data_IF_739970254702
#
_entry.id   IF_739970254702
#
_cell.length_a   1.000
_cell.length_b   1.000
_cell.length_c   1.000
_cell.angle_alpha   90.00
_cell.angle_beta   90.00
_cell.angle_gamma   90.00
#
_symmetry.space_group_name_H-M   'P 1'
#
loop_
_entity.id
_entity.type
_entity.pdbx_description
1 polymer ?
#
# COMPACT_ATOMS: atom_id res chain seq x y z
N UNK A 1 -17.52 31.92 -15.67
CA UNK A 1 -17.44 30.10 -15.63
C UNK A 1 -16.43 29.77 -16.47
N UNK A 2 -15.20 30.82 -16.89
CA UNK A 2 -14.05 29.98 -17.29
C UNK A 2 -13.53 29.91 -16.41
N UNK A 3 -12.97 30.45 -14.92
CA UNK A 3 -12.13 30.30 -13.87
C UNK A 3 -12.99 28.83 -12.88
N UNK A 4 -14.35 28.74 -12.97
CA UNK A 4 -14.34 27.38 -12.53
C UNK A 4 -14.53 26.44 -12.99
N UNK A 5 -14.35 26.38 -14.30
CA UNK A 5 -14.01 25.02 -15.36
C UNK A 5 -12.21 25.23 -15.30
N UNK A 6 -11.49 25.77 -15.65
CA UNK A 6 -10.22 25.72 -14.56
C UNK A 6 -9.45 25.21 -13.79
N UNK A 7 -9.95 25.85 -12.92
CA UNK A 7 -10.05 25.25 -11.32
C UNK A 7 -10.53 23.30 -11.39
N UNK A 8 -11.70 23.33 -12.11
CA UNK A 8 -12.33 21.91 -11.62
C UNK A 8 -10.76 21.14 -13.07
N UNK A 9 -11.00 21.70 -13.69
CA UNK A 9 -9.98 20.97 -14.95
C UNK A 9 -8.01 20.63 -13.78
N UNK A 10 -8.02 21.66 -13.37
CA UNK A 10 -6.72 21.58 -12.47
C UNK A 10 -6.82 20.48 -11.09
N UNK A 11 -8.02 20.08 -11.07
CA UNK A 11 -8.48 18.99 -9.83
C UNK A 11 -8.63 17.61 -10.10
N UNK A 12 -9.03 17.63 -11.53
CA UNK A 12 -8.87 16.09 -12.33
C UNK A 12 -7.66 16.20 -13.08
N UNK A 13 -6.70 16.62 -13.02
CA UNK A 13 -5.66 16.71 -13.13
C UNK A 13 -4.45 16.39 -12.12
N UNK A 14 -4.32 17.11 -11.07
CA UNK A 14 -3.78 16.66 -9.79
C UNK A 14 -4.27 15.42 -9.63
N UNK A 15 -5.96 14.75 -9.21
CA UNK A 15 -6.49 13.63 -8.91
C UNK A 15 -5.68 12.57 -10.00
N UNK A 16 -5.32 12.27 -11.59
CA UNK A 16 -4.82 12.10 -12.26
C UNK A 16 -4.03 11.55 -11.81
N UNK A 17 -3.00 12.72 -11.68
CA UNK A 17 -1.33 12.64 -11.73
C UNK A 17 -1.08 11.32 -10.20
N UNK A 18 -2.21 11.84 -9.30
CA UNK A 18 -2.07 11.02 -8.00
C UNK A 18 -2.43 9.46 -8.18
N UNK A 19 -3.09 9.11 -9.05
CA UNK A 19 -3.47 7.74 -9.03
C UNK A 19 -2.58 6.76 -9.73
N UNK A 20 -1.87 5.55 -9.00
CA UNK A 20 -0.93 4.45 -9.35
C UNK A 20 0.21 5.01 -9.62
N UNK A 21 0.48 6.51 -8.57
CA UNK A 21 1.66 7.03 -8.51
C UNK A 21 2.92 5.91 -7.25
N UNK A 22 4.04 5.84 -7.70
CA UNK A 22 5.05 5.42 -6.88
C UNK A 22 5.36 6.39 -5.47
N UNK A 23 5.20 6.14 -4.36
CA UNK A 23 5.31 6.95 -3.20
C UNK A 23 6.68 6.63 -2.75
N UNK A 24 7.11 5.75 -2.32
CA UNK A 24 8.08 5.17 -1.85
C UNK A 24 8.62 4.27 -2.23
N UNK A 25 10.02 3.78 -3.05
CA UNK A 25 11.03 2.67 -3.99
C UNK A 25 12.57 2.41 -2.86
N UNK A 26 12.57 1.23 -2.33
CA UNK A 26 13.86 0.66 -2.36
C UNK A 26 14.63 -0.41 -2.45
N UNK A 27 15.93 -0.45 -3.41
CA UNK A 27 16.57 -2.01 -4.01
C UNK A 27 16.76 -2.66 -2.12
N UNK A 28 16.88 -2.48 -0.80
CA UNK A 28 17.64 -2.66 0.44
C UNK A 28 16.05 -3.16 1.13
N UNK A 29 14.55 -2.72 0.54
CA UNK A 29 13.62 -3.47 0.75
C UNK A 29 13.04 -2.85 2.33
N UNK A 30 11.84 -2.80 2.88
CA UNK A 30 11.88 -2.49 4.43
C UNK A 30 10.59 -4.35 5.01
N UNK A 31 11.52 -4.56 6.02
CA UNK A 31 11.33 -5.62 6.85
C UNK A 31 10.88 -5.26 8.04
N UNK A 32 11.33 -4.25 9.00
CA UNK A 32 10.13 -4.25 10.28
C UNK A 32 10.36 -2.62 10.42
N UNK A 33 9.77 -2.58 11.36
CA UNK A 33 9.59 -0.83 11.80
C UNK A 33 8.92 -0.04 11.69
N UNK A 34 9.60 1.17 10.81
CA UNK A 34 8.51 1.84 10.56
C UNK A 34 9.74 2.72 9.03
N UNK A 35 9.02 3.15 8.05
CA UNK A 35 9.28 3.70 7.28
C UNK A 35 8.49 5.32 7.03
N UNK A 36 8.95 6.21 6.47
CA UNK A 36 8.31 7.72 6.21
C UNK A 36 8.17 7.35 4.53
N UNK A 37 7.02 7.76 4.18
CA UNK A 37 6.45 7.32 2.63
C UNK A 37 5.61 8.57 2.43
N UNK A 38 6.40 9.79 1.63
CA UNK A 38 5.60 11.39 1.55
C UNK A 38 4.45 11.14 1.03
N UNK A 39 3.45 11.66 1.69
CA UNK A 39 1.78 11.87 0.62
C UNK A 39 1.58 10.38 0.84
N UNK A 40 1.63 9.56 1.32
CA UNK A 40 0.80 8.55 1.72
C UNK A 40 -0.13 8.85 2.36
N UNK A 41 -0.29 9.51 3.18
CA UNK A 41 -1.99 9.98 4.11
C UNK A 41 -2.91 10.50 3.35
N UNK A 42 -2.38 11.03 1.71
CA UNK A 42 -3.39 11.35 0.68
C UNK A 42 -3.87 9.97 0.43
N UNK A 43 -3.87 9.16 0.57
CA UNK A 43 -4.47 7.72 -0.52
C UNK A 43 -5.23 7.00 0.52
N UNK A 44 -6.51 6.35 0.16
CA UNK A 44 -7.73 5.71 0.78
C UNK A 44 -6.82 4.51 0.57
N UNK A 45 -6.02 3.85 -0.31
CA UNK A 45 -6.20 2.57 -1.24
C UNK A 45 -4.37 2.71 -1.75
N UNK A 46 -3.43 1.58 -1.36
CA UNK A 46 -2.43 1.54 -1.40
C UNK A 46 -1.76 0.28 -2.04
N UNK A 47 -1.13 0.17 -2.85
CA UNK A 47 -0.30 -1.36 -3.44
C UNK A 47 0.90 -1.41 -2.55
N UNK A 48 1.41 -2.80 -2.18
CA UNK A 48 2.75 -3.00 -1.81
C UNK A 48 3.43 -3.65 -2.77
N UNK A 49 4.46 -3.54 -3.15
CA UNK A 49 5.00 -4.53 -3.91
C UNK A 49 6.23 -4.85 -3.10
N UNK A 50 6.61 -6.38 -3.07
CA UNK A 50 7.43 -7.35 -2.02
C UNK A 50 8.74 -8.02 -3.01
N UNK A 51 9.57 -7.74 -2.96
CA UNK A 51 11.20 -8.49 -3.38
C UNK A 51 10.75 -9.50 -4.67
N UNK A 52 10.68 -10.70 -4.47
CA UNK A 52 10.13 -11.80 -4.49
C UNK A 52 9.04 -12.11 -5.59
N UNK A 53 7.62 -11.36 -5.77
CA UNK A 53 6.19 -11.58 -5.58
C UNK A 53 5.77 -10.64 -6.15
N UNK A 54 4.47 -10.57 -6.71
CA UNK A 54 3.40 -9.58 -7.03
C UNK A 54 2.89 -9.18 -5.73
N UNK A 55 3.18 -7.67 -5.90
CA UNK A 55 2.49 -7.25 -4.28
C UNK A 55 1.11 -7.28 -4.51
N UNK A 56 0.36 -6.55 -3.43
CA UNK A 56 -1.17 -6.79 -2.94
C UNK A 56 -1.58 -4.92 -2.80
N UNK A 57 -2.74 -5.22 -2.73
CA UNK A 57 -3.39 -4.10 -2.63
C UNK A 57 -3.98 -3.66 -0.63
N UNK A 58 -3.38 -2.79 -0.19
CA UNK A 58 -4.10 -2.69 0.89
C UNK A 58 -5.01 -1.27 0.96
N UNK A 59 -6.29 -1.67 1.78
CA UNK A 59 -7.13 -0.74 2.05
C UNK A 59 -7.08 0.12 3.60
N UNK A 60 -7.15 1.88 3.46
CA UNK A 60 -7.20 2.49 4.96
C UNK A 60 -8.22 2.06 5.88
N UNK A 61 -7.91 1.82 6.57
CA UNK A 61 -8.77 1.29 7.67
C UNK A 61 -8.71 2.23 9.00
N UNK A 62 -9.46 2.04 10.24
CA UNK A 62 -9.24 2.93 11.43
C UNK A 62 -7.45 2.79 11.45
N UNK A 63 -6.96 3.75 12.34
CA UNK A 63 -5.44 3.62 12.09
C UNK A 63 -4.24 3.49 11.33
N UNK A 64 -4.79 2.96 10.32
CA UNK A 64 -3.73 1.97 9.57
C UNK A 64 -4.17 1.69 8.02
N UNK A 65 -3.31 0.95 7.29
CA UNK A 65 -3.86 -0.29 6.22
C UNK A 65 -3.99 -1.67 6.44
N UNK A 66 -4.58 -2.26 5.65
CA UNK A 66 -5.17 -3.40 5.86
C UNK A 66 -5.57 -3.97 4.45
N UNK A 67 -5.12 -5.19 4.23
CA UNK A 67 -5.29 -6.29 2.89
C UNK A 67 -4.27 -7.37 3.12
N UNK A 68 -4.25 -7.70 1.80
CA UNK A 68 -3.69 -9.07 1.33
C UNK A 68 -3.95 -9.54 0.01
N UNK A 69 -3.99 -10.84 -0.14
CA UNK A 69 -3.98 -11.72 -1.50
C UNK A 69 -4.01 -13.21 -1.28
N UNK A 70 -4.06 -13.75 -2.55
CA UNK A 70 -3.24 -14.82 -2.74
C UNK A 70 -2.58 -14.44 -3.65
N UNK A 71 -1.21 -15.17 -3.70
CA UNK A 71 -0.14 -15.05 -4.57
C UNK A 71 0.13 -16.31 -5.17
N UNK A 72 0.43 -16.45 -6.75
CA UNK A 72 0.44 -17.47 -7.27
C UNK A 72 1.64 -18.13 -6.98
N UNK A 73 1.36 -19.87 -7.34
CA UNK A 73 2.37 -20.76 -6.58
C UNK A 73 3.74 -20.57 -6.75
N UNK A 74 4.19 -20.75 -5.48
CA UNK A 74 5.81 -20.91 -4.81
C UNK A 74 5.82 -22.31 -5.31
N UNK A 75 7.11 -22.76 -6.32
CA UNK A 75 7.73 -23.80 -6.66
C UNK A 75 7.15 -25.25 -6.09
N UNK A 76 6.40 -26.24 -6.46
CA UNK A 76 6.06 -27.24 -5.83
C UNK A 76 4.58 -27.54 -5.41
N UNK A 77 3.41 -26.14 -6.42
CA UNK A 77 2.30 -26.66 -6.18
C UNK A 77 1.30 -25.98 -5.04
N UNK A 78 2.07 -24.74 -3.86
CA UNK A 78 1.99 -24.67 -2.63
C UNK A 78 1.38 -23.27 -3.05
N UNK A 79 0.41 -22.87 -2.73
CA UNK A 79 -0.39 -21.39 -2.55
C UNK A 79 0.01 -20.99 -1.32
N UNK A 80 -0.04 -19.51 -1.45
CA UNK A 80 1.08 -18.54 -0.60
C UNK A 80 -0.62 -17.67 -0.29
N UNK A 81 -0.69 -17.04 0.61
CA UNK A 81 -2.14 -16.35 1.25
C UNK A 81 -1.09 -14.99 1.94
N UNK A 82 -1.16 -14.20 1.61
CA UNK A 82 -0.89 -12.94 2.30
C UNK A 82 -1.73 -12.09 3.23
N UNK A 83 -1.38 -11.70 4.38
CA UNK A 83 -1.88 -10.27 5.27
C UNK A 83 -1.43 -9.39 5.69
N UNK A 84 -1.56 -8.09 5.76
CA UNK A 84 -0.36 -7.28 6.17
C UNK A 84 -1.45 -5.97 6.32
N UNK A 85 -0.90 -5.83 7.91
CA UNK A 85 -1.35 -4.41 8.37
C UNK A 85 -0.09 -3.43 8.80
N UNK A 86 -0.26 -2.09 8.34
CA UNK A 86 0.75 -0.99 8.57
C UNK A 86 -0.27 0.04 9.06
N UNK A 87 0.16 0.75 10.55
CA UNK A 87 0.10 1.16 10.73
C UNK A 87 0.47 2.75 10.63
N UNK A 88 -0.57 3.66 10.69
CA UNK A 88 0.17 5.35 9.86
C UNK A 88 -0.47 6.11 11.02
N UNK A 89 0.96 7.44 10.67
CA UNK A 89 0.98 8.84 11.66
C UNK A 89 1.36 9.20 10.68
N UNK A 90 0.53 9.94 10.11
CA UNK A 90 0.66 11.42 9.35
C UNK A 90 1.21 10.46 8.10
N UNK A 91 2.21 10.47 7.56
CA UNK A 91 3.22 10.06 6.63
C UNK A 91 4.41 8.72 7.21
N UNK A 92 4.22 8.61 8.17
CA UNK A 92 4.68 7.36 8.65
C UNK A 92 4.12 6.32 8.66
N UNK A 93 4.54 4.53 7.89
CA UNK A 93 4.41 3.57 7.91
C UNK A 93 4.66 2.55 9.17
N UNK A 94 3.96 2.12 9.70
CA UNK A 94 4.63 1.20 10.88
C UNK A 94 4.20 -0.58 10.46
N UNK A 95 5.03 -1.03 10.75
CA UNK A 95 4.52 -2.90 10.05
C UNK A 95 3.98 -2.95 12.12
N UNK A 96 3.02 -4.04 12.03
CA UNK A 96 2.25 -4.40 12.59
C UNK A 96 2.66 -5.93 12.58
N UNK A 97 3.39 -6.37 14.29
CA UNK A 97 3.41 -7.57 14.53
C UNK A 97 4.94 -7.69 13.87
N UNK A 98 5.79 -7.08 13.47
CA UNK A 98 7.50 -7.46 13.31
C UNK A 98 7.21 -8.10 11.90
N UNK A 99 6.01 -8.43 10.84
CA UNK A 99 6.10 -9.02 9.89
C UNK A 99 5.03 -8.72 8.83
N UNK A 100 4.48 -8.78 7.91
CA UNK A 100 4.06 -9.42 6.88
C UNK A 100 3.71 -10.62 6.88
N UNK A 101 2.23 -10.91 7.75
CA UNK A 101 2.19 -12.73 7.78
C UNK A 101 1.67 -13.02 6.17
N UNK A 102 2.96 -13.81 5.72
CA UNK A 102 2.48 -14.31 4.64
C UNK A 102 2.27 -15.94 4.97
N UNK A 103 1.60 -16.70 5.02
CA UNK A 103 0.70 -17.77 5.25
C UNK A 103 0.73 -18.88 4.12
N UNK A 104 1.91 -19.58 4.19
CA UNK A 104 2.03 -21.05 2.89
C UNK A 104 1.30 -22.17 3.17
N UNK A 105 0.37 -22.48 2.19
CA UNK A 105 -0.40 -23.32 2.31
C UNK A 105 -0.08 -24.79 1.47
N UNK A 106 1.19 -25.42 1.73
CA UNK A 106 2.08 -26.72 1.15
C UNK A 106 0.83 -27.69 0.51
N UNK A 107 0.28 -27.78 1.38
CA UNK A 107 -1.05 -28.88 0.58
C UNK A 107 -2.19 -28.30 1.85
N UNK A 108 -3.70 -29.61 1.22
CA UNK A 108 -4.82 -29.06 1.43
C UNK A 108 -5.24 -29.02 2.88
N UNK A 109 -4.46 -29.28 4.26
CA UNK A 109 -4.51 -29.44 5.46
C UNK A 109 -3.50 -28.94 6.59
N UNK A 110 -2.64 -28.05 5.64
CA UNK A 110 -0.98 -27.76 7.01
C UNK A 110 -1.04 -25.95 5.97
N UNK A 111 -1.07 -25.03 7.37
CA UNK A 111 -0.77 -24.39 7.44
C UNK A 111 0.72 -23.75 8.02
N UNK A 112 1.26 -24.71 8.22
CA UNK A 112 2.56 -25.28 8.78
C UNK A 112 3.95 -23.88 8.70
N UNK A 113 4.00 -22.83 7.58
CA UNK A 113 4.89 -22.42 7.83
C UNK A 113 4.40 -20.65 7.06
N UNK A 114 4.98 -19.94 7.94
CA UNK A 114 5.21 -18.35 7.78
C UNK A 114 6.60 -18.15 7.62
N UNK A 115 6.40 -17.80 6.27
CA UNK A 115 7.51 -16.69 5.49
C UNK A 115 7.63 -15.77 6.50
N UNK A 116 8.89 -15.21 6.86
CA UNK A 116 9.68 -14.43 7.55
C UNK A 116 10.17 -13.85 6.42
N UNK A 117 10.29 -12.25 7.04
CA UNK A 117 11.33 -11.21 6.22
C UNK A 117 11.05 -10.58 5.11
N UNK A 118 9.75 -10.72 4.75
CA UNK A 118 9.08 -10.20 3.49
C UNK A 118 9.70 -8.62 3.45
N UNK A 119 10.35 -8.25 2.14
CA UNK A 119 10.44 -7.30 2.13
C UNK A 119 9.85 -6.45 0.96
N UNK A 120 8.88 -5.25 1.80
CA UNK A 120 8.27 -4.04 0.54
C UNK A 120 9.77 -3.62 -0.10
N UNK A 121 9.43 -3.78 -1.74
CA UNK A 121 10.46 -3.05 -2.08
C UNK A 121 9.76 -1.60 -2.73
N UNK A 122 8.65 -1.33 -2.26
CA UNK A 122 7.56 -0.16 -3.31
C UNK A 122 6.46 0.01 -2.92
N UNK A 123 6.08 1.19 -2.76
CA UNK A 123 4.77 1.55 -2.28
C UNK A 123 4.14 2.76 -3.45
N UNK A 124 2.68 1.79 -3.50
CA UNK A 124 2.31 2.60 -4.50
C UNK A 124 1.14 3.25 -4.19
N UNK A 125 0.46 4.54 -4.41
CA UNK A 125 -0.89 5.31 -4.07
C UNK A 125 -1.77 4.91 -5.14
N UNK A 126 -2.67 4.17 -5.29
CA UNK A 126 -3.64 3.87 -5.80
C UNK A 126 -4.51 4.47 -6.19
N UNK A 127 -5.54 4.97 -4.89
CA UNK A 127 -6.56 5.26 -4.90
C UNK A 127 -6.70 6.78 -3.84
N UNK A 128 -6.19 8.04 -4.65
CA UNK A 128 -6.41 9.43 -3.82
C UNK A 128 -7.42 9.59 -2.93
N UNK A 129 -7.72 9.90 -1.85
CA UNK A 129 -8.39 10.69 -0.94
C UNK A 129 -8.62 12.23 -1.68
N UNK A 130 -9.93 12.50 -2.24
CA UNK A 130 -9.94 13.79 -3.18
C UNK A 130 -9.93 14.78 -2.41
N UNK A 131 -10.24 15.01 -1.14
CA UNK A 131 -10.20 16.38 -0.43
C UNK A 131 -8.46 16.85 0.32
N UNK A 132 -7.76 15.36 0.09
CA UNK A 132 -6.13 15.92 0.73
C UNK A 132 -5.37 16.22 -0.80
N UNK A 133 -5.63 15.43 -1.95
CA UNK A 133 -4.98 15.51 -3.12
C UNK A 133 -5.71 17.21 -3.88
N UNK A 134 -6.90 17.69 -3.66
CA UNK A 134 -7.58 18.76 -4.29
C UNK A 134 -7.45 20.06 -3.69
N UNK A 135 -7.91 19.64 -1.88
CA UNK A 135 -8.55 20.58 -0.91
C UNK A 135 -7.23 21.16 -0.26
N UNK A 136 -6.30 21.90 -1.16
CA UNK A 136 -5.48 23.43 -0.88
C UNK A 136 -6.59 24.53 -1.00
N UNK A 137 -7.47 24.68 -1.33
CA UNK A 137 -8.65 25.68 -1.14
C UNK A 137 -9.64 25.55 -0.27
N UNK A 138 -9.84 26.17 0.75
CA UNK A 138 -10.87 26.39 1.17
C UNK A 138 -10.76 26.62 3.17
N UNK A 139 -9.45 26.86 3.83
CA UNK A 139 -9.57 27.62 5.22
C UNK A 139 -9.14 29.18 4.65
N UNK A 140 -10.57 30.02 4.73
CA UNK A 140 -10.33 31.43 5.00
C UNK A 140 -11.90 31.43 5.42
#
# INVERSE_FOLDING_TARGET
MKDKLNELLRNVMKLLAARDKVLWESAAGWTSGSVTVPGVSGYSTIRVVLENTTGFTLHKEIGGFLGGGVLATWSGGATVTAEMRLQISGDRLTMVNENCYMLLHKYASGHDEKIKNVKITKIIGVEPVMERIVGGVGGS
#
